data_IF_472589907615
#
_entry.id   IF_472589907615
#
_cell.length_a   1.000
_cell.length_b   1.000
_cell.length_c   1.000
_cell.angle_alpha   90.00
_cell.angle_beta   90.00
_cell.angle_gamma   90.00
#
_symmetry.space_group_name_H-M   'P 1'
#
loop_
_entity.id
_entity.type
_entity.pdbx_description
1 polymer ?
#
# COMPACT_ATOMS: atom_id res chain seq x y z
N UNK A 1 -23.32 -13.65 55.48
CA UNK A 1 -23.35 -12.85 54.92
C UNK A 1 -24.52 -13.48 53.91
N UNK A 2 -25.33 -12.04 53.48
CA UNK A 2 -26.40 -12.90 52.55
C UNK A 2 -26.20 -12.29 51.25
N UNK A 3 -26.89 -12.97 50.19
CA UNK A 3 -26.11 -12.68 48.81
C UNK A 3 -26.31 -11.53 48.17
N UNK A 4 -27.32 -10.89 48.92
CA UNK A 4 -28.05 -9.43 48.67
C UNK A 4 -26.44 -8.48 49.23
N UNK A 5 -25.61 -9.03 50.13
CA UNK A 5 -24.66 -7.87 50.27
C UNK A 5 -23.76 -7.73 48.96
N UNK A 6 -23.18 -9.21 48.88
CA UNK A 6 -22.73 -9.29 47.70
C UNK A 6 -22.82 -8.95 46.62
N UNK A 7 -24.08 -8.75 46.12
CA UNK A 7 -24.63 -8.14 45.02
C UNK A 7 -24.37 -6.24 44.75
N UNK A 8 -25.02 -6.26 46.14
CA UNK A 8 -24.64 -4.28 46.22
C UNK A 8 -22.90 -4.02 46.42
N UNK A 9 -22.11 -4.84 47.15
CA UNK A 9 -20.54 -4.73 46.79
C UNK A 9 -20.10 -4.30 45.19
N UNK A 10 -20.76 -5.57 44.26
CA UNK A 10 -19.75 -5.72 43.02
C UNK A 10 -20.84 -4.54 41.84
N UNK A 11 -21.83 -3.96 42.75
CA UNK A 11 -22.45 -2.76 41.70
C UNK A 11 -21.87 -1.51 42.13
N UNK A 12 -21.18 -0.98 42.99
CA UNK A 12 -20.60 0.25 43.77
C UNK A 12 -19.10 -0.41 42.83
N UNK A 13 -18.78 -1.08 42.97
CA UNK A 13 -17.58 -1.18 42.09
C UNK A 13 -17.73 -1.58 40.81
N UNK A 14 -18.81 -1.45 40.08
CA UNK A 14 -18.73 -1.31 38.25
C UNK A 14 -19.25 0.09 37.97
N UNK A 15 -19.46 0.55 38.86
CA UNK A 15 -19.85 2.26 38.87
C UNK A 15 -18.93 3.20 39.28
N UNK A 16 -17.87 2.73 39.95
CA UNK A 16 -16.78 3.60 40.23
C UNK A 16 -15.57 3.30 38.63
N UNK A 17 -15.97 2.07 38.30
CA UNK A 17 -14.80 1.37 36.90
C UNK A 17 -15.65 3.04 35.55
N UNK A 18 -16.79 3.04 35.99
CA UNK A 18 -17.19 3.51 34.93
C UNK A 18 -17.13 4.82 34.80
N UNK A 19 -17.06 5.69 35.94
CA UNK A 19 -16.58 7.04 36.06
C UNK A 19 -15.35 7.61 36.26
N UNK A 20 -14.38 6.54 36.37
CA UNK A 20 -13.31 6.92 36.36
C UNK A 20 -12.20 6.83 34.95
N UNK A 21 -12.85 6.60 33.39
CA UNK A 21 -12.55 6.42 32.33
C UNK A 21 -13.33 7.96 31.77
N UNK A 22 -13.65 8.33 32.38
CA UNK A 22 -14.53 9.17 31.98
C UNK A 22 -13.62 11.00 32.25
N UNK A 23 -12.96 11.52 33.32
CA UNK A 23 -12.07 11.88 33.82
C UNK A 23 -10.90 12.72 33.30
N UNK A 24 -11.22 12.31 31.43
CA UNK A 24 -9.94 12.84 30.77
C UNK A 24 -10.64 13.83 29.54
N UNK A 25 -10.01 15.05 30.19
CA UNK A 25 -10.87 16.32 29.93
C UNK A 25 -10.02 16.88 28.35
N UNK A 26 -10.62 16.24 27.40
CA UNK A 26 -9.91 16.55 26.12
C UNK A 26 -10.75 16.23 24.15
N UNK A 27 -11.59 16.85 24.42
CA UNK A 27 -12.74 17.39 23.32
C UNK A 27 -12.15 18.00 22.30
N UNK A 28 -10.88 17.73 22.04
CA UNK A 28 -9.84 18.37 20.74
C UNK A 28 -9.14 17.39 20.24
N UNK A 29 -8.85 15.98 20.61
CA UNK A 29 -8.52 15.02 19.99
C UNK A 29 -8.88 13.66 18.97
N UNK A 30 -10.32 13.81 19.27
CA UNK A 30 -10.69 12.90 18.77
C UNK A 30 -11.10 13.22 17.41
N UNK A 31 -11.10 14.48 17.04
CA UNK A 31 -11.69 14.65 15.30
C UNK A 31 -9.92 14.12 15.07
N UNK A 32 -9.22 14.83 15.51
CA UNK A 32 -8.14 14.75 14.65
C UNK A 32 -7.45 13.49 14.90
N UNK A 33 -7.15 12.81 15.58
CA UNK A 33 -7.32 11.56 15.27
C UNK A 33 -7.50 10.51 14.31
N UNK A 34 -8.99 10.38 13.97
CA UNK A 34 -10.00 9.89 12.53
C UNK A 34 -9.28 10.55 11.45
N UNK A 35 -8.78 11.80 11.69
CA UNK A 35 -8.86 12.72 9.71
C UNK A 35 -7.52 12.35 9.59
N UNK A 36 -6.35 11.98 10.60
CA UNK A 36 -4.99 11.48 10.46
C UNK A 36 -4.82 10.17 10.11
N UNK A 37 -5.17 9.26 10.86
CA UNK A 37 -5.59 8.00 10.50
C UNK A 37 -6.37 7.76 8.98
N UNK A 38 -7.25 8.24 8.79
CA UNK A 38 -7.92 8.05 7.41
C UNK A 38 -6.88 8.51 6.31
N UNK A 39 -6.50 9.70 6.50
CA UNK A 39 -5.26 10.01 5.60
C UNK A 39 -4.42 9.52 5.14
N UNK A 40 -3.53 8.62 6.40
CA UNK A 40 -2.64 7.73 6.14
C UNK A 40 -3.06 6.45 6.13
N UNK A 41 -4.20 5.86 5.91
CA UNK A 41 -4.53 4.80 5.42
C UNK A 41 -4.75 4.46 3.70
N UNK A 42 -5.74 5.92 3.54
CA UNK A 42 -6.03 6.31 2.17
C UNK A 42 -4.09 6.66 1.64
N UNK A 43 -3.54 6.79 2.00
CA UNK A 43 -1.72 7.15 1.05
C UNK A 43 -1.58 5.15 1.42
N UNK A 44 -1.66 4.63 2.39
CA UNK A 44 -0.87 3.31 2.09
C UNK A 44 -1.66 2.52 1.70
N UNK A 45 -2.86 2.32 1.75
CA UNK A 45 -3.92 1.96 0.51
C UNK A 45 -3.07 2.76 -1.31
N UNK A 46 -3.13 3.82 -1.54
CA UNK A 46 -2.77 4.39 -2.91
C UNK A 46 -1.35 3.71 -2.94
N UNK A 47 -0.08 3.51 -1.88
CA UNK A 47 1.15 3.20 -1.75
C UNK A 47 1.06 1.43 -2.87
N UNK A 48 0.26 0.60 -2.38
CA UNK A 48 0.28 -0.93 -2.53
C UNK A 48 -0.90 -1.02 -3.80
N UNK A 49 -1.99 -0.14 -4.05
CA UNK A 49 -2.31 -0.32 -5.59
C UNK A 49 -1.23 0.19 -6.47
N UNK A 50 -0.20 1.39 -6.05
CA UNK A 50 0.74 1.54 -6.91
C UNK A 50 1.48 0.96 -7.59
N UNK A 51 1.94 -0.32 -6.05
CA UNK A 51 2.77 -1.47 -6.77
C UNK A 51 2.57 -2.21 -7.21
N UNK A 52 1.08 -2.78 -7.68
CA UNK A 52 0.68 -3.81 -7.88
C UNK A 52 0.62 -3.66 -8.90
N UNK A 53 -0.01 -2.19 -9.62
CA UNK A 53 -0.07 -1.58 -10.93
C UNK A 53 1.90 -1.49 -12.00
N UNK A 54 2.40 -1.51 -11.27
CA UNK A 54 4.03 -1.55 -10.96
C UNK A 54 4.14 -2.49 -11.56
N UNK A 55 3.86 -3.73 -10.82
CA UNK A 55 4.50 -4.90 -10.48
C UNK A 55 3.63 -5.43 -12.24
N UNK A 56 2.18 -5.48 -12.53
CA UNK A 56 1.58 -6.08 -13.60
C UNK A 56 2.39 -5.39 -14.92
N UNK A 57 2.52 -4.08 -14.82
CA UNK A 57 3.63 -3.05 -15.84
C UNK A 57 4.52 -3.85 -16.22
N UNK A 58 5.30 -4.15 -14.94
CA UNK A 58 6.64 -4.87 -14.79
C UNK A 58 6.67 -6.17 -15.85
N UNK A 59 5.80 -6.98 -15.37
CA UNK A 59 5.36 -8.43 -15.96
C UNK A 59 5.18 -8.46 -17.37
N UNK A 60 3.85 -7.67 -18.05
CA UNK A 60 3.77 -6.95 -19.54
C UNK A 60 5.24 -6.57 -20.24
N UNK A 61 5.58 -5.89 -19.90
CA UNK A 61 7.45 -5.48 -20.51
C UNK A 61 7.86 -6.59 -21.05
N UNK A 62 8.88 -7.31 -19.51
CA UNK A 62 9.19 -8.45 -19.19
C UNK A 62 8.87 -9.84 -20.66
N UNK A 63 7.47 -9.78 -20.63
CA UNK A 63 6.57 -11.46 -21.07
C UNK A 63 6.66 -10.83 -22.93
N UNK A 64 6.08 -9.49 -23.22
CA UNK A 64 6.69 -8.84 -24.75
C UNK A 64 7.98 -8.45 -24.87
N UNK A 65 9.09 -8.31 -24.33
CA UNK A 65 10.31 -8.36 -24.24
C UNK A 65 10.85 -9.68 -24.75
N UNK A 66 10.55 -10.75 -24.03
CA UNK A 66 10.95 -12.06 -24.45
C UNK A 66 10.56 -12.83 -25.14
N UNK A 67 9.33 -12.36 -25.85
CA UNK A 67 8.75 -12.51 -27.62
C UNK A 67 9.89 -12.43 -28.39
N UNK A 68 9.95 -10.77 -28.51
CA UNK A 68 11.30 -10.07 -29.10
C UNK A 68 11.97 -10.74 -29.11
N UNK A 69 12.62 -11.48 -27.97
CA UNK A 69 14.62 -11.83 -27.71
C UNK A 69 14.56 -13.07 -28.63
N UNK A 70 13.40 -14.39 -28.45
CA UNK A 70 13.17 -15.18 -28.83
C UNK A 70 13.22 -15.17 -30.63
N UNK A 71 12.73 -13.97 -31.25
CA UNK A 71 12.33 -13.42 -32.91
C UNK A 71 13.85 -13.99 -33.18
N UNK A 72 14.42 -12.78 -32.29
CA UNK A 72 15.71 -12.65 -32.83
C UNK A 72 17.25 -13.22 -32.75
N UNK A 73 16.46 -14.29 -31.77
CA UNK A 73 17.22 -15.80 -31.85
C UNK A 73 16.75 -16.47 -32.62
N UNK A 74 15.59 -17.12 -32.88
CA UNK A 74 15.19 -17.47 -34.19
C UNK A 74 15.52 -17.00 -35.79
N UNK A 75 15.72 -15.97 -35.83
CA UNK A 75 16.12 -15.14 -36.99
C UNK A 75 17.73 -15.81 -37.15
N UNK A 76 18.51 -15.22 -35.92
CA UNK A 76 19.97 -15.32 -35.94
C UNK A 76 20.24 -16.99 -36.56
N UNK A 77 19.31 -17.84 -35.90
CA UNK A 77 19.50 -19.54 -36.09
C UNK A 77 18.73 -19.45 -37.59
N UNK A 78 18.62 -19.01 -38.63
CA UNK A 78 18.04 -19.17 -40.19
C UNK A 78 16.87 -19.78 -40.10
N UNK A 79 15.63 -19.87 -38.81
CA UNK A 79 14.73 -20.35 -39.12
C UNK A 79 13.28 -19.22 -39.58
N UNK A 80 12.64 -20.11 -40.91
CA UNK A 80 11.73 -19.03 -41.18
C UNK A 80 10.79 -18.06 -40.14
N UNK A 81 10.38 -17.16 -39.85
CA UNK A 81 9.57 -16.27 -39.26
C UNK A 81 8.26 -16.55 -39.45
N UNK A 82 7.22 -16.94 -38.90
CA UNK A 82 6.10 -17.02 -38.90
C UNK A 82 5.57 -14.92 -39.00
N UNK A 83 5.01 -14.23 -39.89
CA UNK A 83 5.28 -13.07 -39.58
C UNK A 83 4.16 -12.68 -38.43
N UNK A 84 5.44 -11.82 -37.97
CA UNK A 84 5.82 -11.66 -36.71
C UNK A 84 4.34 -10.30 -36.33
N UNK A 85 4.14 -10.86 -34.96
CA UNK A 85 3.31 -9.43 -33.84
C UNK A 85 4.30 -8.53 -33.28
N UNK A 86 5.56 -8.95 -33.17
CA UNK A 86 6.59 -8.12 -32.06
C UNK A 86 6.88 -6.74 -33.00
N UNK A 87 6.39 -5.60 -32.54
CA UNK A 87 6.31 -4.18 -32.45
C UNK A 87 7.33 -3.61 -31.98
N UNK A 88 8.42 -2.73 -31.75
CA UNK A 88 9.43 -2.26 -31.18
C UNK A 88 8.61 -0.78 -30.62
N UNK A 89 7.77 -0.40 -31.33
CA UNK A 89 6.84 0.68 -30.78
C UNK A 89 6.22 0.48 -29.95
N UNK A 90 5.59 -0.86 -29.75
CA UNK A 90 4.54 -1.23 -28.41
C UNK A 90 5.52 -1.73 -26.92
N UNK A 91 7.09 -2.69 -27.87
CA UNK A 91 7.79 -2.07 -26.39
C UNK A 91 8.32 -0.78 -25.69
N UNK A 92 8.62 -0.23 -26.76
CA UNK A 92 8.95 1.68 -26.53
C UNK A 92 7.69 1.85 -25.36
N UNK A 93 6.36 1.48 -26.01
CA UNK A 93 5.35 2.14 -25.12
C UNK A 93 5.40 1.50 -23.74
N UNK A 94 5.55 -0.01 -23.86
CA UNK A 94 5.34 -0.39 -22.37
C UNK A 94 6.55 -0.29 -21.33
N UNK A 95 7.61 -0.41 -21.72
CA UNK A 95 8.82 0.52 -20.88
C UNK A 95 8.35 1.28 -20.82
N UNK A 96 8.20 2.70 -21.67
CA UNK A 96 7.32 3.58 -20.67
C UNK A 96 6.02 3.66 -19.71
N UNK A 97 5.59 3.35 -20.34
CA UNK A 97 4.47 2.83 -18.89
C UNK A 97 5.02 2.31 -17.55
N UNK A 98 5.61 1.38 -17.94
CA UNK A 98 6.61 0.86 -16.31
C UNK A 98 7.01 1.75 -15.31
N UNK A 99 8.05 2.37 -16.45
CA UNK A 99 8.60 3.66 -15.69
C UNK A 99 8.07 4.61 -14.70
N UNK A 100 6.46 5.04 -15.99
CA UNK A 100 6.13 5.75 -15.54
C UNK A 100 5.08 5.36 -13.79
N UNK A 101 4.73 3.82 -14.22
CA UNK A 101 4.23 3.25 -12.63
C UNK A 101 5.11 3.27 -11.58
N UNK A 102 6.58 3.17 -12.05
CA UNK A 102 7.62 2.98 -10.65
C UNK A 102 7.52 4.40 -10.57
N UNK A 103 7.45 5.16 -10.96
CA UNK A 103 7.48 7.04 -10.67
C UNK A 103 6.61 7.16 -9.51
N UNK A 104 5.57 6.80 -10.06
CA UNK A 104 4.34 6.67 -8.90
C UNK A 104 4.44 6.05 -7.86
N UNK A 105 5.10 5.20 -7.76
CA UNK A 105 5.36 3.96 -6.78
C UNK A 105 6.23 5.26 -5.62
N UNK A 106 7.11 5.44 -6.47
CA UNK A 106 7.96 6.35 -5.64
C UNK A 106 7.54 7.65 -5.15
N UNK A 107 6.79 8.11 -5.63
CA UNK A 107 6.09 9.58 -5.79
C UNK A 107 5.13 9.13 -4.71
N UNK A 108 4.37 8.31 -4.21
CA UNK A 108 3.42 7.82 -3.14
C UNK A 108 4.21 7.38 -2.24
N UNK A 109 5.79 6.86 -2.12
CA UNK A 109 6.38 6.68 -1.31
C UNK A 109 6.90 8.17 -0.64
N UNK A 110 7.08 8.56 -1.25
CA UNK A 110 7.73 10.09 -0.47
C UNK A 110 6.76 10.79 -0.22
N UNK A 111 5.20 10.77 -0.40
CA UNK A 111 4.36 11.69 0.10
C UNK A 111 3.68 11.32 1.53
N UNK A 112 3.93 9.59 1.42
CA UNK A 112 3.82 8.91 3.18
C UNK A 112 4.55 9.15 3.86
N UNK A 113 5.93 9.11 3.56
CA UNK A 113 7.20 9.53 3.96
C UNK A 113 6.72 10.83 4.98
N UNK A 114 7.04 12.11 3.67
CA UNK A 114 6.78 13.30 4.51
C UNK A 114 5.77 13.35 5.59
N UNK A 115 4.43 12.61 5.13
CA UNK A 115 3.54 12.58 6.34
C UNK A 115 3.60 11.74 7.22
N UNK A 116 4.07 11.37 7.89
CA UNK A 116 4.74 10.64 8.96
C UNK A 116 5.98 11.15 9.36
N UNK A 117 6.40 11.67 8.92
CA UNK A 117 8.00 12.65 9.72
C UNK A 117 6.86 13.94 10.09
N UNK A 118 5.93 14.71 9.69
CA UNK A 118 5.18 15.40 10.18
C UNK A 118 4.13 15.04 11.52
N UNK A 119 4.23 13.99 11.29
CA UNK A 119 3.02 13.67 12.80
C UNK A 119 4.67 12.93 13.30
N UNK A 120 5.47 13.08 13.78
CA UNK A 120 6.37 12.20 14.55
C UNK A 120 6.66 10.75 14.68
N UNK A 121 6.09 10.02 13.39
CA UNK A 121 5.85 8.63 12.97
C UNK A 121 6.80 8.28 12.37
N UNK A 122 7.77 6.91 12.78
CA UNK A 122 8.83 6.38 11.92
C UNK A 122 8.07 5.80 10.73
N UNK A 123 8.98 5.69 9.27
CA UNK A 123 8.44 5.58 8.66
C UNK A 123 8.96 3.78 8.15
N UNK A 124 8.00 3.00 8.26
CA UNK A 124 7.83 1.63 7.67
C UNK A 124 7.55 1.78 6.96
N UNK A 125 8.31 1.35 5.68
CA UNK A 125 8.03 0.60 4.46
C UNK A 125 6.59 -0.48 4.63
N UNK A 126 5.65 -0.64 3.92
CA UNK A 126 4.70 -2.04 4.11
C UNK A 126 5.74 -2.83 3.33
N UNK A 127 5.58 -4.07 3.63
CA UNK A 127 6.23 -4.97 3.57
C UNK A 127 5.62 -5.58 2.02
N UNK A 128 6.09 -5.18 0.85
CA UNK A 128 6.18 -5.37 -0.36
C UNK A 128 6.80 -6.53 -0.67
N UNK A 129 6.53 -7.81 -1.14
CA UNK A 129 6.75 -8.67 -1.59
C UNK A 129 8.41 -8.47 -2.88
N UNK A 130 9.67 -8.61 -2.08
CA UNK A 130 10.43 -8.61 -2.31
C UNK A 130 11.12 -8.60 -3.82
N UNK A 131 10.96 -7.91 -4.44
CA UNK A 131 11.85 -7.93 -6.07
C UNK A 131 13.17 -8.66 -5.85
#
# INVERSE_FOLDING_TARGET
MKLVDILLVLSVAATANAILISAGNDGSLQASGTFSQRTFDRLRKRLELSKEIRNKKRQEYHNYAEIGLKQWSALSRGKEIPESKHSLKDEIRLKQEYVAARNRVRSVRNELKKYMKRHGLEFQEPKADSD
#
